data_IF_501099664215
#
_entry.id   IF_501099664215
#
_cell.length_a   1.000
_cell.length_b   1.000
_cell.length_c   1.000
_cell.angle_alpha   90.00
_cell.angle_beta   90.00
_cell.angle_gamma   90.00
#
_symmetry.space_group_name_H-M   'P 1'
#
loop_
_entity.id
_entity.type
_entity.pdbx_description
1 polymer ?
#
# COMPACT_ATOMS: atom_id res chain seq x y z
N UNK A 1 -4.06 8.31 -10.04
CA UNK A 1 -2.94 7.99 -10.44
C UNK A 1 -3.00 6.36 -10.86
N UNK A 2 -1.75 6.37 -11.90
CA UNK A 2 -1.52 4.78 -12.52
C UNK A 2 -1.29 3.82 -11.39
N UNK A 3 -1.52 2.46 -11.92
CA UNK A 3 -1.16 1.37 -11.07
C UNK A 3 -0.19 0.98 -10.74
N UNK A 4 0.80 1.36 -11.40
CA UNK A 4 1.92 1.00 -10.93
C UNK A 4 2.76 2.20 -10.06
N UNK A 5 2.28 3.55 -9.81
CA UNK A 5 2.37 4.47 -8.71
C UNK A 5 1.88 3.95 -7.70
N UNK A 6 0.49 3.59 -8.00
CA UNK A 6 -0.17 2.98 -6.12
C UNK A 6 0.82 2.32 -5.71
N UNK A 7 1.50 1.22 -6.67
CA UNK A 7 2.15 0.04 -6.43
C UNK A 7 3.43 0.66 -5.51
N UNK A 8 4.13 1.44 -6.07
CA UNK A 8 5.55 1.80 -5.07
C UNK A 8 5.13 2.74 -4.35
N UNK A 9 3.64 3.18 -3.91
CA UNK A 9 3.59 3.97 -3.00
C UNK A 9 3.04 2.61 -1.77
N UNK A 10 2.62 1.48 -1.83
CA UNK A 10 2.33 0.51 -1.60
C UNK A 10 3.56 -0.09 -0.96
N UNK A 11 4.96 -1.16 -1.57
CA UNK A 11 6.00 -0.71 -1.55
C UNK A 11 6.80 0.11 -0.63
N UNK A 12 6.42 1.60 -0.55
CA UNK A 12 7.43 2.32 0.54
C UNK A 12 6.08 2.48 1.73
N UNK A 13 5.34 1.58 1.77
CA UNK A 13 4.80 1.14 3.13
C UNK A 13 4.84 0.14 3.67
N UNK A 14 5.26 -0.72 2.88
CA UNK A 14 5.82 -2.18 3.22
C UNK A 14 7.22 -1.33 4.09
N UNK A 15 8.02 -1.00 2.92
CA UNK A 15 9.41 -0.70 4.05
C UNK A 15 9.18 0.52 5.17
N UNK A 16 8.40 0.57 5.61
CA UNK A 16 8.70 1.50 6.63
C UNK A 16 9.02 0.92 7.86
N UNK A 17 8.92 -0.22 8.08
CA UNK A 17 9.59 -0.92 9.36
C UNK A 17 10.82 -1.22 9.25
N UNK A 18 11.37 -0.80 7.99
CA UNK A 18 12.63 -1.71 7.10
C UNK A 18 12.83 -2.15 7.55
N UNK A 19 11.98 -3.50 7.11
CA UNK A 19 12.00 -4.85 7.09
C UNK A 19 11.19 -5.55 6.35
N UNK A 20 11.01 -5.64 5.40
CA UNK A 20 10.48 -6.71 4.35
C UNK A 20 10.49 -8.20 4.95
N UNK A 21 9.56 -8.76 5.54
CA UNK A 21 9.61 -10.02 5.65
C UNK A 21 9.76 -10.92 4.65
N UNK A 22 9.55 -12.06 4.14
CA UNK A 22 9.60 -12.65 3.33
C UNK A 22 8.31 -13.22 2.95
N UNK A 23 7.46 -13.22 4.21
CA UNK A 23 5.97 -12.91 3.47
C UNK A 23 5.21 -12.13 2.79
N UNK A 24 6.11 -10.79 2.93
CA UNK A 24 5.31 -9.33 2.96
C UNK A 24 5.85 -9.25 1.37
N UNK A 25 7.04 -9.46 1.05
CA UNK A 25 7.76 -9.56 -0.28
C UNK A 25 6.75 -10.96 -1.00
N UNK A 26 6.13 -12.60 -0.62
CA UNK A 26 5.59 -13.35 -1.17
C UNK A 26 4.65 -12.66 -1.68
N UNK A 27 3.56 -11.93 -0.64
CA UNK A 27 2.19 -11.25 -0.75
C UNK A 27 2.13 -10.18 -1.65
N UNK A 28 3.59 -9.48 -1.80
CA UNK A 28 3.27 -8.76 -2.32
C UNK A 28 3.65 -8.28 -3.72
N UNK A 29 4.35 -9.67 -4.49
CA UNK A 29 4.87 -10.49 -5.67
C UNK A 29 3.33 -10.95 -6.07
N UNK A 30 2.73 -12.09 -5.54
CA UNK A 30 0.96 -12.14 -5.87
C UNK A 30 0.17 -10.82 -6.60
N UNK A 31 -0.15 -10.25 -5.94
CA UNK A 31 -0.70 -8.64 -5.87
C UNK A 31 -0.09 -8.15 -6.86
N UNK A 32 1.35 -8.06 -7.56
CA UNK A 32 1.63 -7.43 -8.39
C UNK A 32 1.23 -8.31 -9.63
N UNK A 33 1.51 -9.57 -9.72
CA UNK A 33 1.29 -10.82 -10.63
C UNK A 33 -0.31 -10.21 -11.07
N UNK A 34 -0.95 -10.67 -10.00
CA UNK A 34 -2.78 -10.01 -10.20
C UNK A 34 -3.05 -8.99 -10.98
N UNK A 35 -2.32 -8.14 -10.69
CA UNK A 35 -2.44 -6.13 -11.18
C UNK A 35 -1.96 -6.06 -12.86
N UNK A 36 -0.74 -7.04 -13.26
CA UNK A 36 -0.27 -7.05 -14.79
C UNK A 36 0.84 -6.01 -14.51
N UNK A 37 1.38 -5.61 -13.21
CA UNK A 37 3.03 -5.10 -12.86
C UNK A 37 3.55 -6.11 -13.16
N UNK A 38 4.98 -6.00 -13.94
CA UNK A 38 5.69 -7.06 -14.54
C UNK A 38 6.70 -7.02 -13.23
N UNK A 39 7.65 -8.27 -13.86
CA UNK A 39 9.05 -8.21 -12.66
C UNK A 39 9.84 -7.48 -13.04
N UNK A 40 9.88 -6.01 -13.33
CA UNK A 40 10.93 -5.17 -13.78
C UNK A 40 9.87 -4.26 -12.90
N UNK A 41 9.30 -3.79 -13.03
CA UNK A 41 8.33 -2.77 -12.11
C UNK A 41 7.99 -3.04 -10.68
N UNK A 42 8.06 -4.64 -10.48
CA UNK A 42 7.97 -4.74 -9.18
C UNK A 42 9.69 -4.47 -8.62
N UNK A 43 10.90 -4.76 -9.19
CA UNK A 43 11.82 -4.66 -9.02
C UNK A 43 12.33 -3.48 -8.73
N UNK A 44 11.93 -2.76 -9.82
CA UNK A 44 11.75 -1.27 -9.59
C UNK A 44 11.44 -0.66 -8.50
N UNK A 45 10.17 -0.94 -7.91
CA UNK A 45 9.43 -0.97 -6.95
C UNK A 45 10.30 -1.08 -5.65
N UNK A 46 10.68 -2.27 -5.63
CA UNK A 46 11.37 -2.72 -4.33
C UNK A 46 13.21 -1.61 -3.98
N UNK A 47 13.70 -1.62 -5.65
CA UNK A 47 14.67 -1.07 -5.04
C UNK A 47 14.41 0.52 -4.82
N UNK A 48 13.57 1.50 -5.16
CA UNK A 48 13.02 2.69 -4.59
C UNK A 48 12.29 2.37 -3.21
N UNK A 49 11.61 1.80 -2.92
CA UNK A 49 11.35 1.64 -1.56
C UNK A 49 12.32 1.60 -0.35
N UNK A 50 13.67 0.59 -1.18
CA UNK A 50 14.78 0.08 -0.12
C UNK A 50 16.03 1.21 -0.37
N UNK A 51 15.82 2.52 -1.14
CA UNK A 51 16.83 3.24 -1.32
C UNK A 51 16.58 4.21 0.14
N UNK A 52 16.07 4.50 1.13
CA UNK A 52 15.88 5.11 2.02
C UNK A 52 15.47 6.21 1.96
N UNK A 53 15.72 6.91 1.03
CA UNK A 53 14.69 8.16 0.49
C UNK A 53 13.40 7.76 -0.01
N UNK A 54 12.97 6.91 0.37
CA UNK A 54 11.76 6.49 -0.58
C UNK A 54 10.65 7.34 0.29
N UNK A 55 9.83 8.04 -0.51
CA UNK A 55 8.38 8.89 -0.19
C UNK A 55 7.38 8.48 -0.79
N UNK A 56 6.27 8.29 0.23
CA UNK A 56 5.10 8.14 -0.54
C UNK A 56 4.76 9.56 -1.34
N UNK A 57 4.24 9.89 -2.27
CA UNK A 57 3.80 10.60 -2.80
C UNK A 57 2.49 11.14 -2.18
N UNK A 58 2.44 11.54 -0.93
CA UNK A 58 0.99 11.82 -0.20
C UNK A 58 0.63 13.24 -0.45
N UNK A 59 -0.73 13.50 -1.06
CA UNK A 59 -1.68 14.48 -1.86
C UNK A 59 -1.48 15.67 -0.59
N UNK A 60 -1.91 16.60 -1.46
CA UNK A 60 -1.80 17.82 -0.21
C UNK A 60 -3.43 17.77 0.56
N UNK A 61 -4.17 17.62 -0.37
CA UNK A 61 -5.89 17.43 -0.31
C UNK A 61 -5.90 16.52 0.87
N UNK A 62 -6.75 16.27 1.97
CA UNK A 62 -7.26 15.08 2.77
C UNK A 62 -8.36 14.20 1.83
N UNK A 63 -9.32 14.89 0.65
CA UNK A 63 -9.60 14.35 -0.41
C UNK A 63 -9.14 13.11 -0.84
N UNK A 64 -7.84 13.81 -1.58
CA UNK A 64 -6.94 12.99 -2.04
C UNK A 64 -6.02 11.76 -1.23
N UNK A 65 -5.80 12.18 -0.07
CA UNK A 65 -5.65 10.96 0.41
C UNK A 65 -6.72 10.45 0.75
N UNK A 66 -7.60 10.59 1.45
CA UNK A 66 -8.44 9.30 1.24
C UNK A 66 -8.81 8.82 -0.03
N UNK A 67 -9.23 8.85 -0.73
CA UNK A 67 -8.87 8.43 -1.98
C UNK A 67 -8.26 7.86 -2.53
N UNK A 68 -6.00 8.16 -2.12
CA UNK A 68 -5.59 7.54 -2.28
C UNK A 68 -5.35 6.19 -1.31
N UNK A 69 -6.03 6.18 0.14
CA UNK A 69 -5.94 5.18 0.85
C UNK A 69 -7.33 4.11 0.09
N UNK A 70 -8.06 4.39 0.07
CA UNK A 70 -9.27 3.35 -0.67
C UNK A 70 -8.52 2.90 -1.84
N UNK A 71 -8.47 3.19 -2.53
CA UNK A 71 -7.44 3.07 -3.59
C UNK A 71 -6.63 2.06 -3.72
N UNK A 72 -5.44 1.78 -2.57
CA UNK A 72 -4.56 1.11 -1.58
C UNK A 72 -5.38 0.27 -1.21
N UNK A 73 -6.56 0.10 -0.47
CA UNK A 73 -7.39 -0.82 0.17
C UNK A 73 -7.84 -1.77 -1.04
N UNK A 74 -8.12 -1.40 -2.04
CA UNK A 74 -9.05 -1.91 -3.24
C UNK A 74 -8.47 -2.74 -3.78
N UNK A 75 -6.72 -2.03 -3.40
CA UNK A 75 -5.52 -3.19 -4.32
C UNK A 75 -5.33 -4.22 -3.37
N UNK A 76 -5.42 -4.32 -2.13
CA UNK A 76 -4.83 -5.30 -1.45
C UNK A 76 -6.07 -6.29 -1.57
N UNK A 77 -7.46 -5.47 -1.47
CA UNK A 77 -8.48 -6.19 -1.11
C UNK A 77 -9.51 -7.66 -1.89
N UNK A 78 -8.17 -7.60 -2.56
CA UNK A 78 -8.25 -8.87 -4.13
C UNK A 78 -9.98 -9.70 -3.99
N UNK A 79 -9.27 -10.17 -2.30
CA UNK A 79 -9.95 -11.77 -2.16
C UNK A 79 -11.24 -11.16 -1.01
N UNK A 80 -11.64 -9.75 -1.21
CA UNK A 80 -12.66 -9.58 -0.11
C UNK A 80 -11.89 -9.48 1.50
N UNK A 81 -10.44 -10.01 1.72
CA UNK A 81 -10.66 -10.19 3.11
C UNK A 81 -9.24 -9.33 3.28
N UNK A 82 -9.12 -8.85 4.25
CA UNK A 82 -7.45 -8.18 4.89
C UNK A 82 -6.77 -9.20 5.84
N UNK A 83 -5.66 -9.61 5.59
CA UNK A 83 -5.07 -10.57 6.10
C UNK A 83 -4.16 -9.48 7.41
N UNK A 84 -4.11 -10.09 8.64
CA UNK A 84 -3.10 -9.26 9.65
C UNK A 84 -2.36 -7.92 9.42
N UNK A 85 -1.99 -9.07 8.53
CA UNK A 85 -0.28 -8.13 7.83
C UNK A 85 -0.59 -6.68 6.82
N UNK A 86 -1.81 -6.94 5.74
CA UNK A 86 -2.29 -5.74 5.55
C UNK A 86 -2.87 -4.99 5.91
N UNK A 87 -3.88 -5.40 7.53
CA UNK A 87 -4.04 -4.40 8.14
C UNK A 87 -3.43 -2.89 8.85
N UNK A 88 -2.51 -4.31 9.20
CA UNK A 88 -1.08 -3.18 10.10
C UNK A 88 -0.47 -2.12 8.88
N UNK A 89 -0.13 -2.39 7.58
CA UNK A 89 0.37 -2.03 6.69
C UNK A 89 -0.65 -0.57 6.70
N UNK A 90 -1.58 -1.08 6.30
CA UNK A 90 -2.58 0.37 5.93
C UNK A 90 -3.11 1.50 7.47
N UNK A 91 -2.23 0.63 8.57
CA UNK A 91 -2.67 1.34 9.82
C UNK A 91 -1.70 2.55 9.56
N UNK A 92 -0.34 1.91 9.52
CA UNK A 92 1.03 3.19 9.11
C UNK A 92 0.93 4.09 8.05
N UNK A 93 -0.08 3.41 7.19
CA UNK A 93 -0.31 4.21 5.38
C UNK A 93 -1.05 5.73 6.38
N UNK A 94 -2.56 5.15 7.06
CA UNK A 94 -2.88 6.29 7.74
C UNK A 94 -2.40 7.22 8.29
N UNK A 95 -1.81 6.70 9.53
CA UNK A 95 -0.89 7.60 10.47
C UNK A 95 -0.34 8.36 9.59
N UNK A 96 0.35 8.13 8.47
CA UNK A 96 1.46 9.32 7.64
C UNK A 96 0.66 10.16 6.86
N UNK A 97 -0.95 10.02 6.32
CA UNK A 97 -1.50 10.48 5.67
C UNK A 97 -2.05 11.42 6.68
N UNK A 98 -2.41 11.48 7.90
CA UNK A 98 -2.72 12.14 9.06
C UNK A 98 -4.34 11.65 9.07
N UNK A 99 -4.90 10.34 8.83
CA UNK A 99 -5.90 9.48 9.01
C UNK A 99 -6.04 9.16 10.12
N UNK A 100 -7.05 8.80 10.71
CA UNK A 100 -7.33 8.38 12.24
C UNK A 100 -7.39 6.77 11.89
N UNK A 101 -7.58 5.74 13.06
CA UNK A 101 -7.52 4.92 12.65
C UNK A 101 -9.35 4.12 12.83
N UNK A 102 -9.78 4.94 13.45
CA UNK A 102 -11.35 4.89 13.30
C UNK A 102 -12.18 4.84 11.60
N UNK A 103 -11.32 5.98 10.73
CA UNK A 103 -11.76 6.66 9.31
C UNK A 103 -11.20 5.11 8.81
N UNK A 104 -10.15 4.89 9.20
CA UNK A 104 -9.37 3.55 8.10
C UNK A 104 -10.32 2.76 8.81
N UNK A 105 -10.87 1.85 9.65
CA UNK A 105 -11.44 0.61 9.90
C UNK A 105 -13.00 0.96 9.49
N UNK A 106 -13.63 2.33 9.35
CA UNK A 106 -14.78 2.84 8.17
C UNK A 106 -14.62 2.22 7.19
N UNK A 107 -13.31 2.61 6.79
CA UNK A 107 -13.37 2.72 5.28
C UNK A 107 -12.79 1.39 4.69
N UNK A 108 -12.25 0.61 5.20
CA UNK A 108 -12.50 -1.32 5.61
C UNK A 108 -13.60 -1.54 5.09
N UNK A 109 -14.49 -1.37 6.20
CA UNK A 109 -15.91 -1.98 5.96
C UNK A 109 -16.35 -1.63 5.05
N UNK A 110 -16.54 -0.64 4.41
CA UNK A 110 -17.33 -0.04 3.50
C UNK A 110 -16.56 -0.15 2.41
N UNK A 111 -15.20 -1.07 1.81
CA UNK A 111 -15.13 -1.50 0.80
C UNK A 111 -14.99 -3.09 0.85
N UNK A 112 -15.21 -3.69 2.01
CA UNK A 112 -15.04 -5.53 1.73
C UNK A 112 -16.14 -5.95 1.53
#
# INVERSE_FOLDING_TARGET
MDRFELFKNLMVMAAADKKFTEEEVEFLALRASRWGISDQQFEEALLFAKSGGAKMTIPESQEERTRLLRDLIRMMAADGDLAPVEKRLFAEAAAKMGINPNDLETTIDELL
#
